data_IF_099354666226
#
_entry.id   IF_099354666226
#
_cell.length_a   1.000
_cell.length_b   1.000
_cell.length_c   1.000
_cell.angle_alpha   90.00
_cell.angle_beta   90.00
_cell.angle_gamma   90.00
#
_symmetry.space_group_name_H-M   'P 1'
#
loop_
_entity.id
_entity.type
_entity.pdbx_description
1 polymer ?
#
# COMPACT_ATOMS: atom_id res chain seq x y z
N UNK A 1 -5.09 -5.68 -6.42
CA UNK A 1 -4.84 -5.25 -5.03
C UNK A 1 -3.47 -5.51 -4.11
N UNK A 2 -2.62 -6.29 -4.97
CA UNK A 2 -1.63 -6.94 -3.83
C UNK A 2 -0.67 -6.11 -3.85
N UNK A 3 -0.53 -4.51 -4.10
CA UNK A 3 0.21 -3.64 -4.21
C UNK A 3 -0.14 -2.86 -2.45
N UNK A 4 -1.05 -2.94 -2.43
CA UNK A 4 -1.60 -2.44 -1.07
C UNK A 4 -1.22 -3.34 -0.12
N UNK A 5 -1.41 -4.57 0.45
CA UNK A 5 -0.80 -5.11 1.19
C UNK A 5 0.22 -5.04 1.48
N UNK A 6 1.19 -5.19 0.42
CA UNK A 6 2.77 -5.17 0.63
C UNK A 6 2.84 -3.78 1.25
N UNK A 7 2.21 -2.94 0.48
CA UNK A 7 2.08 -1.24 1.71
C UNK A 7 1.77 -1.55 2.71
N UNK A 8 0.76 -1.90 3.51
CA UNK A 8 0.26 -2.19 4.85
C UNK A 8 0.69 -2.84 5.78
N UNK A 9 1.71 -4.00 5.12
CA UNK A 9 2.97 -4.17 5.95
C UNK A 9 4.32 -4.03 5.68
N UNK A 10 4.13 -2.27 5.98
CA UNK A 10 5.30 -1.64 5.85
C UNK A 10 6.72 -1.85 4.79
N UNK A 11 6.34 -2.35 3.65
CA UNK A 11 7.38 -2.86 2.46
C UNK A 11 7.64 -1.64 1.92
N UNK A 12 8.58 -1.21 1.48
CA UNK A 12 8.95 0.07 0.28
C UNK A 12 8.62 -0.10 -1.02
N UNK A 13 8.66 0.80 -1.50
CA UNK A 13 8.71 0.40 -2.79
C UNK A 13 9.53 -0.05 -3.58
N UNK A 14 10.89 0.13 -3.17
CA UNK A 14 11.96 -1.14 -3.68
C UNK A 14 11.78 -2.21 -3.45
N UNK A 15 11.08 -2.53 -2.09
CA UNK A 15 10.77 -3.98 -1.88
C UNK A 15 9.30 -4.57 -2.58
N UNK A 16 8.69 -4.02 -2.33
CA UNK A 16 7.22 -4.11 -3.54
C UNK A 16 7.73 -3.99 -4.91
N UNK A 17 8.60 -3.32 -5.55
CA UNK A 17 9.01 -4.08 -6.93
C UNK A 17 9.91 -4.80 -6.91
N UNK A 18 10.72 -5.26 -6.23
CA UNK A 18 11.33 -6.20 -6.42
C UNK A 18 10.04 -7.62 -6.35
N UNK A 19 9.47 -7.58 -5.48
CA UNK A 19 8.19 -8.75 -4.83
C UNK A 19 7.33 -9.69 -6.42
N UNK A 20 7.04 -7.66 -6.93
CA UNK A 20 6.18 -7.69 -8.55
C UNK A 20 7.19 -7.70 -9.65
N UNK A 21 8.24 -8.06 -9.78
CA UNK A 21 8.93 -7.78 -10.76
C UNK A 21 9.00 -6.51 -11.84
N UNK A 22 9.07 -5.80 -10.90
CA UNK A 22 8.31 -4.11 -12.05
C UNK A 22 9.10 -3.13 -11.20
N UNK A 23 9.38 -2.13 -12.14
CA UNK A 23 10.22 -0.83 -11.56
C UNK A 23 9.54 -0.16 -10.48
N UNK A 24 10.27 0.98 -9.40
CA UNK A 24 9.92 1.45 -8.47
C UNK A 24 9.44 2.54 -8.87
N UNK A 25 9.25 2.73 -10.44
CA UNK A 25 8.82 4.13 -11.12
C UNK A 25 7.07 3.62 -11.41
N UNK A 26 7.32 2.73 -11.61
CA UNK A 26 5.56 1.77 -11.58
C UNK A 26 4.84 1.50 -10.30
N UNK A 27 5.60 0.94 -9.61
CA UNK A 27 4.81 1.25 -8.04
C UNK A 27 4.49 2.30 -8.08
N UNK A 28 5.24 3.56 -7.84
CA UNK A 28 5.01 5.00 -7.50
C UNK A 28 3.56 5.59 -8.54
N UNK A 29 3.40 4.69 -9.54
CA UNK A 29 2.67 5.80 -10.89
C UNK A 29 0.95 4.35 -10.43
N UNK A 30 1.18 3.34 -10.01
CA UNK A 30 0.27 2.37 -9.07
C UNK A 30 -0.48 3.34 -7.67
N UNK A 31 0.59 3.53 -7.14
CA UNK A 31 0.01 4.15 -5.47
C UNK A 31 -0.60 6.01 -6.10
N UNK A 32 0.21 6.20 -6.86
CA UNK A 32 -0.40 7.98 -7.55
C UNK A 32 -2.01 7.44 -7.91
N UNK A 33 -2.22 6.44 -8.55
CA UNK A 33 -3.80 6.12 -9.60
C UNK A 33 -4.71 5.99 -8.33
N UNK A 34 -3.68 4.85 -7.24
CA UNK A 34 -4.93 4.67 -6.24
C UNK A 34 -5.51 5.40 -5.36
N UNK A 35 -4.22 6.56 -4.64
CA UNK A 35 -4.69 8.28 -4.33
C UNK A 35 -5.45 8.91 -4.98
N UNK A 36 -5.52 9.19 -6.22
CA UNK A 36 -6.30 9.58 -6.91
C UNK A 36 -7.69 9.26 -6.81
N UNK A 37 -8.10 7.66 -6.78
CA UNK A 37 -9.22 6.75 -7.07
C UNK A 37 -9.65 6.81 -5.36
N UNK A 38 -8.97 6.89 -4.36
CA UNK A 38 -9.08 6.94 -3.34
C UNK A 38 -9.57 7.98 -2.12
N UNK A 39 -9.54 9.22 -3.18
CA UNK A 39 -9.23 10.36 -2.20
C UNK A 39 -8.52 10.61 -0.97
N UNK A 40 -7.12 9.85 -1.16
CA UNK A 40 -6.11 9.76 -0.17
C UNK A 40 -5.02 10.87 -0.73
N UNK A 41 -4.17 11.48 0.08
CA UNK A 41 -3.21 12.01 -0.04
C UNK A 41 -2.08 11.63 -0.15
N UNK A 42 -1.68 10.56 0.90
CA UNK A 42 -0.47 9.57 1.14
C UNK A 42 -0.63 8.11 1.39
N UNK A 43 0.17 7.72 1.51
CA UNK A 43 0.76 6.32 2.22
C UNK A 43 0.10 5.98 3.32
N UNK A 44 0.15 7.10 4.72
CA UNK A 44 -0.12 6.46 5.24
C UNK A 44 -1.65 6.66 5.89
N UNK A 45 -2.00 7.92 4.58
CA UNK A 45 -3.54 7.51 4.78
C UNK A 45 -4.31 6.45 4.22
N UNK A 46 -3.43 6.13 2.78
CA UNK A 46 -3.64 4.55 1.90
C UNK A 46 -3.73 3.66 2.90
N UNK A 47 -2.98 3.38 3.85
CA UNK A 47 -2.86 2.36 4.92
C UNK A 47 -4.11 2.70 5.96
N UNK A 48 -4.53 3.91 6.43
CA UNK A 48 -5.23 3.69 7.47
C UNK A 48 -6.57 3.60 6.76
N UNK A 49 -7.23 3.89 5.60
CA UNK A 49 -8.41 4.19 4.35
C UNK A 49 -8.67 2.50 4.42
N UNK A 50 -7.56 1.57 3.99
CA UNK A 50 -7.33 0.58 3.60
C UNK A 50 -7.95 -0.37 5.32
N UNK A 51 -7.37 -0.25 6.77
CA UNK A 51 -7.27 -1.00 7.35
C UNK A 51 -8.98 -0.39 7.69
N UNK A 52 -9.23 0.45 7.98
CA UNK A 52 -10.46 1.17 8.08
C UNK A 52 -12.13 0.41 7.42
N UNK A 53 -11.38 0.06 6.26
CA UNK A 53 -12.83 -0.54 5.09
C UNK A 53 -12.10 -2.01 4.95
N UNK A 54 -11.45 -2.47 5.97
CA UNK A 54 -11.37 -3.80 6.19
C UNK A 54 -10.56 -4.92 4.73
N UNK A 55 -10.29 -3.66 4.08
CA UNK A 55 -9.67 -4.12 2.61
C UNK A 55 -7.74 -4.96 3.00
N UNK A 56 -7.49 -5.02 4.03
CA UNK A 56 -6.59 -5.71 4.40
C UNK A 56 -6.09 -5.47 5.84
N UNK A 57 -5.42 -6.77 6.37
CA UNK A 57 -5.22 -6.67 7.68
C UNK A 57 -3.73 -6.54 7.94
N UNK A 58 -3.29 -6.02 8.68
CA UNK A 58 -1.28 -5.71 9.21
C UNK A 58 -1.40 -6.88 9.93
N UNK A 59 -0.79 -7.98 10.25
CA UNK A 59 -0.07 -8.53 11.08
C UNK A 59 0.57 -7.43 12.52
N UNK A 60 0.62 -6.37 12.05
CA UNK A 60 1.47 -5.17 13.38
C UNK A 60 0.46 -4.79 14.09
N UNK A 61 -1.09 -5.09 13.85
CA UNK A 61 -2.39 -4.15 14.25
C UNK A 61 -2.41 -5.36 14.99
N UNK A 62 -2.52 -6.79 15.70
CA UNK A 62 -2.66 -7.57 16.48
C UNK A 62 -1.68 -7.87 17.82
N UNK A 63 -0.79 -6.77 17.88
CA UNK A 63 0.00 -6.74 18.79
C UNK A 63 -0.81 -5.51 19.64
N UNK A 64 -1.60 -6.03 20.78
CA UNK A 64 -2.26 -5.44 21.97
C UNK A 64 -2.91 -6.05 22.84
#
# INVERSE_FOLDING_TARGET
MQVIGALVDGQTNKDIAATFNISEYTVKHHLTNIYDKLGVYNRVELVLFAINRGLCVSPAAVVT
#
